data_IF_045156661335
#
_entry.id   IF_045156661335
#
_cell.length_a   1.000
_cell.length_b   1.000
_cell.length_c   1.000
_cell.angle_alpha   90.00
_cell.angle_beta   90.00
_cell.angle_gamma   90.00
#
_symmetry.space_group_name_H-M   'P 1'
#
loop_
_entity.id
_entity.type
_entity.pdbx_description
1 polymer ?
#
# COMPACT_ATOMS: atom_id res chain seq x y z
N UNK A 1 -20.17 17.75 43.45
CA UNK A 1 -21.19 16.95 43.14
C UNK A 1 -22.31 17.79 42.21
N UNK A 2 -22.53 17.00 41.09
CA UNK A 2 -22.76 17.70 40.09
C UNK A 2 -22.25 17.56 38.79
N UNK A 3 -21.98 16.29 38.15
CA UNK A 3 -21.78 16.25 36.70
C UNK A 3 -22.15 14.61 36.36
N UNK A 4 -23.41 13.88 36.55
CA UNK A 4 -23.80 12.38 36.51
C UNK A 4 -24.61 12.75 35.97
N UNK A 5 -25.77 13.62 35.13
CA UNK A 5 -27.38 13.44 35.30
C UNK A 5 -27.18 13.58 33.51
N UNK A 6 -26.38 13.81 33.10
CA UNK A 6 -26.31 14.32 31.31
C UNK A 6 -26.59 13.19 30.62
N UNK A 7 -26.61 11.48 31.01
CA UNK A 7 -26.83 10.48 30.65
C UNK A 7 -28.06 9.49 30.29
N UNK A 8 -29.20 9.99 31.71
CA UNK A 8 -30.65 8.98 31.22
C UNK A 8 -31.52 10.12 31.32
N UNK A 9 -32.82 9.71 30.56
CA UNK A 9 -33.64 10.36 30.12
C UNK A 9 -34.59 9.54 30.81
N UNK A 10 -35.86 10.10 31.30
CA UNK A 10 -36.98 10.04 32.05
C UNK A 10 -37.22 8.40 32.45
N UNK A 11 -36.42 7.56 31.96
CA UNK A 11 -37.01 5.91 32.15
C UNK A 11 -35.97 5.75 32.54
N UNK A 12 -34.69 6.31 32.95
CA UNK A 12 -33.46 5.41 33.98
C UNK A 12 -32.67 4.82 32.79
N UNK A 13 -33.17 4.71 31.57
CA UNK A 13 -31.93 3.93 30.85
C UNK A 13 -30.96 4.33 30.06
N UNK A 14 -29.34 4.41 29.86
CA UNK A 14 -28.68 4.81 29.09
C UNK A 14 -28.97 5.27 27.61
N UNK A 15 -28.54 6.08 27.47
CA UNK A 15 -28.91 6.91 26.26
C UNK A 15 -28.44 6.05 24.67
N UNK A 16 -27.19 5.38 24.97
CA UNK A 16 -27.21 3.81 24.22
C UNK A 16 -27.64 2.91 24.10
N UNK A 17 -28.60 2.58 25.10
CA UNK A 17 -29.57 1.73 24.90
C UNK A 17 -31.10 2.05 23.87
N UNK A 18 -31.04 3.05 24.34
CA UNK A 18 -32.56 4.15 23.69
C UNK A 18 -32.28 3.67 21.83
N UNK A 19 -30.94 4.83 21.84
CA UNK A 19 -30.41 4.65 20.41
C UNK A 19 -30.21 3.31 19.73
N UNK A 20 -29.89 2.44 20.40
CA UNK A 20 -29.60 1.00 20.20
C UNK A 20 -31.37 0.44 19.73
N UNK A 21 -32.20 0.48 20.65
CA UNK A 21 -33.52 0.33 20.76
C UNK A 21 -33.83 0.78 18.99
N UNK A 22 -34.08 1.95 19.35
CA UNK A 22 -34.42 2.84 17.70
C UNK A 22 -33.77 2.38 16.61
N UNK A 23 -32.63 1.78 16.84
CA UNK A 23 -31.95 1.19 15.67
C UNK A 23 -32.51 0.16 15.40
N UNK A 24 -33.01 -0.77 15.64
CA UNK A 24 -33.45 -2.34 15.69
C UNK A 24 -34.81 -2.09 15.18
N UNK A 25 -35.47 -1.07 15.90
CA UNK A 25 -37.01 -1.11 15.47
C UNK A 25 -36.85 -0.46 14.05
N UNK A 26 -36.25 0.55 13.62
CA UNK A 26 -36.37 1.26 12.39
C UNK A 26 -35.89 0.18 11.40
N UNK A 27 -34.80 -1.26 11.77
CA UNK A 27 -34.48 -1.86 10.63
C UNK A 27 -35.27 -3.18 10.84
N UNK A 28 -35.97 -3.18 11.89
CA UNK A 28 -37.64 -4.06 11.63
C UNK A 28 -38.37 -3.68 10.74
N UNK A 29 -38.67 -2.32 10.77
CA UNK A 29 -39.92 -1.62 9.96
C UNK A 29 -39.53 -1.88 8.76
N UNK A 30 -37.95 -1.34 8.17
CA UNK A 30 -37.65 -1.81 6.82
C UNK A 30 -37.47 -3.17 7.00
N UNK A 31 -37.34 -4.62 7.28
CA UNK A 31 -37.30 -5.55 7.35
C UNK A 31 -38.69 -6.07 6.89
N UNK A 32 -39.84 -5.78 7.57
CA UNK A 32 -40.93 -5.70 7.15
C UNK A 32 -41.26 -5.21 6.19
N UNK A 33 -41.33 -3.88 5.62
CA UNK A 33 -41.61 -3.12 4.56
C UNK A 33 -40.84 -4.21 3.18
N UNK A 34 -40.16 -4.96 3.38
CA UNK A 34 -39.04 -5.86 2.37
C UNK A 34 -39.99 -7.04 1.93
N UNK A 35 -40.31 -7.29 3.48
CA UNK A 35 -41.21 -8.67 3.35
C UNK A 35 -42.43 -8.63 2.89
N UNK A 36 -43.20 -7.39 3.07
CA UNK A 36 -44.59 -7.08 2.47
C UNK A 36 -44.85 -6.42 1.19
N UNK A 37 -43.51 -6.46 0.26
CA UNK A 37 -43.68 -5.58 -0.92
C UNK A 37 -43.34 -6.93 -1.87
N UNK A 38 -44.46 -6.69 -2.94
CA UNK A 38 -44.31 -7.54 -4.57
C UNK A 38 -42.82 -7.48 -5.23
N UNK A 39 -42.80 -5.49 -4.79
CA UNK A 39 -41.48 -5.42 -5.35
C UNK A 39 -40.02 -5.64 -5.11
N UNK A 40 -40.37 -6.36 -3.20
CA UNK A 40 -38.70 -6.63 -2.77
C UNK A 40 -38.69 -8.35 -3.10
N UNK A 41 -39.69 -8.66 -3.28
CA UNK A 41 -40.07 -10.51 -3.72
C UNK A 41 -39.44 -10.61 -4.83
N UNK A 42 -39.44 -9.70 -5.97
CA UNK A 42 -38.99 -9.55 -7.15
C UNK A 42 -37.16 -9.29 -7.18
N UNK A 43 -36.85 -8.40 -6.46
CA UNK A 43 -35.78 -8.37 -6.31
C UNK A 43 -34.60 -9.49 -5.69
N UNK A 44 -35.88 -10.49 -4.51
CA UNK A 44 -35.42 -11.71 -3.84
C UNK A 44 -34.52 -12.63 -5.15
N UNK A 45 -35.87 -13.25 -6.10
CA UNK A 45 -35.97 -13.88 -7.03
C UNK A 45 -34.61 -13.24 -8.00
N UNK A 46 -34.72 -12.12 -8.57
CA UNK A 46 -33.46 -11.57 -9.05
C UNK A 46 -31.90 -11.64 -8.25
N UNK A 47 -32.10 -11.88 -6.92
CA UNK A 47 -30.55 -11.91 -6.52
C UNK A 47 -30.36 -13.67 -6.59
N UNK A 48 -31.38 -14.42 -6.44
CA UNK A 48 -30.96 -16.08 -6.54
C UNK A 48 -30.96 -16.10 -7.80
N UNK A 49 -31.69 -15.77 -9.05
CA UNK A 49 -31.41 -15.71 -10.44
C UNK A 49 -29.73 -14.88 -10.75
N UNK A 50 -29.26 -13.82 -10.38
CA UNK A 50 -27.63 -13.52 -10.27
C UNK A 50 -26.71 -14.41 -9.65
N UNK A 51 -26.93 -15.20 -8.32
CA UNK A 51 -26.11 -16.04 -7.76
C UNK A 51 -26.21 -17.38 -8.79
N UNK A 52 -27.95 -17.78 -8.84
CA UNK A 52 -27.59 -18.88 -9.98
C UNK A 52 -26.61 -18.72 -11.08
N UNK A 53 -26.51 -17.44 -11.68
CA UNK A 53 -25.69 -17.34 -13.25
C UNK A 53 -24.15 -17.08 -12.75
N UNK A 54 -24.14 -16.51 -11.50
CA UNK A 54 -22.73 -16.31 -11.10
C UNK A 54 -22.36 -17.95 -10.82
N UNK A 55 -22.60 -18.57 -9.99
CA UNK A 55 -22.37 -20.15 -9.82
C UNK A 55 -22.21 -21.08 -11.23
N UNK A 56 -23.01 -21.22 -11.73
CA UNK A 56 -23.07 -21.54 -13.22
C UNK A 56 -21.58 -21.06 -13.80
N UNK A 57 -21.72 -19.43 -14.52
CA UNK A 57 -20.46 -18.84 -15.15
C UNK A 57 -18.95 -19.45 -14.10
N UNK A 58 -19.10 -19.02 -12.45
CA UNK A 58 -17.73 -19.22 -12.59
C UNK A 58 -17.40 -21.01 -12.29
N UNK A 59 -18.48 -22.28 -12.29
CA UNK A 59 -18.41 -23.34 -12.23
C UNK A 59 -17.58 -23.42 -14.06
N UNK A 60 -18.18 -23.00 -14.82
CA UNK A 60 -17.35 -23.08 -15.98
C UNK A 60 -16.18 -22.12 -16.39
N UNK A 61 -15.74 -21.31 -15.85
CA UNK A 61 -14.53 -20.48 -15.87
C UNK A 61 -13.66 -20.76 -15.50
N UNK A 62 -14.00 -21.31 -13.95
CA UNK A 62 -12.88 -22.11 -13.00
C UNK A 62 -11.42 -22.65 -13.73
N UNK A 63 -12.36 -24.44 -14.53
CA UNK A 63 -11.45 -24.71 -15.06
C UNK A 63 -10.67 -24.26 -16.52
N UNK A 64 -11.15 -23.22 -17.29
CA UNK A 64 -10.23 -22.45 -18.16
C UNK A 64 -9.02 -21.74 -17.78
N UNK A 65 -9.92 -21.10 -16.88
CA UNK A 65 -8.76 -19.94 -16.05
C UNK A 65 -7.61 -20.65 -15.41
N UNK A 66 -7.89 -22.00 -14.43
CA UNK A 66 -6.91 -22.55 -14.14
C UNK A 66 -5.68 -23.32 -15.09
N UNK A 67 -6.47 -23.74 -16.60
CA UNK A 67 -5.81 -24.08 -17.43
C UNK A 67 -4.87 -23.23 -18.41
N UNK A 68 -5.38 -22.16 -18.60
CA UNK A 68 -4.92 -21.22 -19.22
C UNK A 68 -3.72 -20.45 -18.16
N UNK A 69 -3.48 -20.26 -17.03
CA UNK A 69 -3.24 -19.96 -16.06
C UNK A 69 -2.00 -21.19 -15.14
N UNK A 70 -2.14 -22.31 -15.58
CA UNK A 70 -1.26 -23.13 -15.08
C UNK A 70 0.15 -22.93 -16.11
N UNK A 71 1.24 -22.68 -15.59
CA UNK A 71 2.44 -22.63 -16.22
C UNK A 71 3.32 -24.16 -16.87
N UNK A 72 3.08 -24.34 -17.65
CA UNK A 72 4.15 -25.66 -18.04
C UNK A 72 5.30 -25.33 -17.55
N UNK A 73 5.41 -27.01 -16.67
CA UNK A 73 6.37 -27.78 -15.76
C UNK A 73 7.92 -27.03 -16.19
N UNK A 74 8.84 -26.41 -15.57
CA UNK A 74 10.07 -26.37 -16.15
C UNK A 74 10.67 -24.61 -16.52
N UNK A 75 9.37 -23.55 -16.49
CA UNK A 75 9.85 -22.17 -16.98
C UNK A 75 9.59 -21.19 -15.82
N UNK A 76 10.81 -21.22 -15.61
CA UNK A 76 11.12 -19.86 -14.39
C UNK A 76 11.07 -18.24 -14.68
N UNK A 77 10.51 -18.20 -16.03
CA UNK A 77 9.99 -16.59 -15.81
C UNK A 77 8.87 -15.81 -15.38
N UNK A 78 9.52 -14.57 -15.12
CA UNK A 78 8.49 -13.38 -14.56
C UNK A 78 6.69 -13.92 -15.00
N UNK A 79 6.64 -13.90 -15.81
CA UNK A 79 5.65 -14.80 -16.80
C UNK A 79 4.73 -15.95 -16.11
N UNK A 80 5.59 -17.26 -15.72
CA UNK A 80 5.29 -17.87 -15.02
C UNK A 80 5.02 -17.67 -13.18
N UNK A 81 5.28 -16.84 -12.93
CA UNK A 81 5.16 -16.06 -11.70
C UNK A 81 3.69 -15.38 -11.60
N UNK A 82 3.68 -14.13 -12.54
CA UNK A 82 2.50 -14.09 -12.55
C UNK A 82 0.94 -14.60 -13.19
N UNK A 83 1.26 -15.77 -13.56
CA UNK A 83 0.56 -16.70 -14.02
C UNK A 83 -0.47 -17.19 -12.56
N UNK A 84 1.03 -17.52 -11.60
CA UNK A 84 0.81 -18.39 -10.36
C UNK A 84 0.17 -17.16 -9.66
N UNK A 85 0.49 -15.93 -9.22
CA UNK A 85 -0.44 -15.19 -8.74
C UNK A 85 -1.68 -14.55 -9.18
N UNK A 86 -1.79 -14.86 -9.87
CA UNK A 86 -3.14 -14.67 -11.05
C UNK A 86 -4.60 -16.07 -10.59
N UNK A 87 -4.04 -17.21 -10.25
CA UNK A 87 -4.21 -18.16 -9.65
C UNK A 87 -5.03 -18.05 -8.73
N UNK A 88 -4.53 -17.36 -7.37
CA UNK A 88 -4.71 -16.95 -6.05
C UNK A 88 -5.96 -16.87 -6.25
N UNK A 89 -6.39 -15.56 -6.96
CA UNK A 89 -7.46 -14.95 -7.04
C UNK A 89 -8.70 -15.68 -7.33
N UNK A 90 -8.26 -16.62 -8.33
CA UNK A 90 -9.75 -18.00 -8.38
C UNK A 90 -10.87 -18.16 -7.50
N UNK A 91 -10.44 -18.24 -6.31
CA UNK A 91 -11.51 -18.30 -5.45
C UNK A 91 -12.62 -17.11 -5.07
N UNK A 92 -12.06 -15.68 -5.75
CA UNK A 92 -13.05 -14.95 -5.59
C UNK A 92 -13.73 -14.37 -7.08
N UNK A 93 -13.84 -15.49 -8.09
CA UNK A 93 -14.77 -15.37 -9.33
C UNK A 93 -16.25 -15.18 -8.65
N UNK A 94 -16.54 -16.31 -7.80
CA UNK A 94 -17.46 -16.49 -7.56
C UNK A 94 -18.39 -15.52 -6.98
N UNK A 95 -17.53 -14.69 -5.98
CA UNK A 95 -18.51 -13.38 -5.45
C UNK A 95 -18.25 -12.65 -5.86
N UNK A 96 -17.07 -12.56 -7.03
CA UNK A 96 -16.98 -11.34 -7.66
C UNK A 96 -18.27 -10.95 -8.84
N UNK A 97 -18.39 -12.41 -9.68
CA UNK A 97 -19.45 -12.54 -10.40
C UNK A 97 -20.71 -12.51 -10.07
N UNK A 98 -21.00 -12.60 -8.67
CA UNK A 98 -22.14 -12.38 -7.89
C UNK A 98 -22.49 -11.01 -7.91
N UNK A 99 -21.64 -10.39 -7.85
CA UNK A 99 -21.51 -8.83 -7.35
C UNK A 99 -22.28 -8.12 -8.48
N UNK A 100 -20.82 -8.69 -9.40
CA UNK A 100 -21.46 -7.93 -11.15
C UNK A 100 -23.06 -8.36 -11.43
N UNK A 101 -23.04 -9.24 -11.58
CA UNK A 101 -24.31 -9.80 -12.31
C UNK A 101 -25.78 -9.09 -11.06
N UNK A 102 -25.11 -8.83 -10.16
CA UNK A 102 -26.58 -7.95 -9.13
C UNK A 102 -26.42 -6.88 -9.61
N UNK A 103 -25.30 -5.85 -9.89
CA UNK A 103 -25.36 -4.37 -10.53
C UNK A 103 -26.06 -4.60 -11.71
N UNK A 104 -25.63 -5.43 -12.25
CA UNK A 104 -26.49 -5.37 -13.56
C UNK A 104 -28.21 -5.08 -13.52
N UNK A 105 -28.49 -6.94 -12.38
CA UNK A 105 -29.76 -6.63 -11.81
C UNK A 105 -30.55 -5.38 -11.31
N UNK A 106 -29.68 -4.44 -10.14
CA UNK A 106 -30.07 -3.47 -9.45
C UNK A 106 -30.09 -2.16 -10.82
N UNK A 107 -29.47 -1.87 -11.59
CA UNK A 107 -29.70 -1.04 -12.90
C UNK A 107 -31.16 -1.24 -13.23
N UNK A 108 -31.19 -2.41 -14.16
CA UNK A 108 -32.68 -2.84 -14.20
C UNK A 108 -33.72 -2.43 -13.29
N UNK A 109 -33.57 -2.59 -12.41
CA UNK A 109 -34.53 -3.40 -11.21
C UNK A 109 -34.83 -1.18 -11.04
N UNK A 110 -33.78 -0.70 -10.74
CA UNK A 110 -34.28 0.41 -10.32
C UNK A 110 -34.72 1.14 -11.41
N UNK A 111 -34.76 1.29 -13.03
CA UNK A 111 -35.70 1.58 -14.23
C UNK A 111 -37.15 1.10 -14.22
N UNK A 112 -37.35 -0.15 -13.74
CA UNK A 112 -38.58 -0.41 -13.82
C UNK A 112 -39.48 0.15 -12.43
N UNK A 113 -39.07 -0.10 -10.99
CA UNK A 113 -39.63 0.20 -10.07
C UNK A 113 -39.20 1.18 -8.99
N UNK A 114 -38.25 2.19 -9.62
CA UNK A 114 -37.91 3.15 -8.86
C UNK A 114 -36.92 2.82 -7.40
N UNK A 115 -37.16 1.48 -7.34
CA UNK A 115 -36.42 1.75 -5.87
C UNK A 115 -35.77 -0.26 -6.35
N UNK A 116 -34.46 0.19 -5.36
CA UNK A 116 -33.53 -1.15 -5.76
C UNK A 116 -32.64 -1.49 -4.17
N UNK A 117 -33.31 -1.39 -3.60
CA UNK A 117 -32.87 -1.39 -2.09
C UNK A 117 -32.58 -2.68 -1.87
N UNK A 118 -33.29 -3.79 -1.59
CA UNK A 118 -33.00 -5.49 -1.41
C UNK A 118 -31.79 -5.80 -2.38
N UNK A 119 -31.62 -5.45 -3.39
CA UNK A 119 -30.83 -5.77 -4.50
C UNK A 119 -29.62 -5.12 -4.57
N UNK A 120 -29.81 -3.94 -3.67
CA UNK A 120 -28.26 -2.91 -3.38
C UNK A 120 -27.37 -3.84 -2.30
N UNK A 121 -28.23 -3.79 -1.13
CA UNK A 121 -28.16 -5.15 -0.32
C UNK A 121 -27.09 -6.57 -0.74
N UNK A 122 -27.94 -6.94 -1.24
CA UNK A 122 -27.28 -8.50 -1.89
C UNK A 122 -26.30 -7.85 -2.66
N UNK A 123 -25.56 -6.89 -3.58
CA UNK A 123 -24.63 -6.10 -3.73
C UNK A 123 -23.64 -6.49 -2.65
N UNK A 124 -23.85 -5.21 -1.75
CA UNK A 124 -22.74 -5.38 -0.83
C UNK A 124 -22.57 -6.16 -0.07
N UNK A 125 -23.89 -7.27 -0.05
CA UNK A 125 -23.13 -8.89 0.85
C UNK A 125 -22.35 -9.58 -0.12
N UNK A 126 -22.53 -9.75 -0.98
CA UNK A 126 -21.55 -10.09 -2.02
C UNK A 126 -20.28 -9.70 -1.94
N UNK A 127 -19.71 -8.42 -1.78
CA UNK A 127 -18.59 -7.63 -1.71
C UNK A 127 -17.75 -8.05 -0.43
N UNK A 128 -18.83 -8.50 0.51
CA UNK A 128 -18.53 -8.67 1.93
C UNK A 128 -18.01 -10.09 2.08
N UNK A 129 -18.69 -10.71 1.18
CA UNK A 129 -17.79 -12.28 0.63
C UNK A 129 -16.76 -12.59 -0.08
N UNK A 130 -16.63 -11.55 -0.58
CA UNK A 130 -15.59 -11.39 -1.54
C UNK A 130 -14.23 -11.38 -0.53
N UNK A 131 -14.54 -9.89 -0.03
CA UNK A 131 -13.19 -9.30 1.09
C UNK A 131 -13.19 -10.32 2.07
N UNK A 132 -14.17 -11.05 2.68
CA UNK A 132 -13.86 -12.13 3.85
C UNK A 132 -13.05 -13.62 2.91
N UNK A 133 -13.16 -13.61 1.71
CA UNK A 133 -12.29 -14.72 1.01
C UNK A 133 -11.24 -14.50 0.70
N UNK A 134 -10.75 -13.71 0.19
CA UNK A 134 -9.51 -12.43 0.19
C UNK A 134 -8.67 -12.15 0.96
N UNK A 135 -9.16 -12.00 2.35
CA UNK A 135 -8.77 -12.34 3.64
C UNK A 135 -8.13 -13.68 4.41
N UNK A 136 -8.97 -14.79 4.12
CA UNK A 136 -9.02 -15.83 4.42
C UNK A 136 -8.13 -16.67 3.50
N UNK A 137 -8.02 -16.72 2.26
CA UNK A 137 -7.35 -17.82 1.49
C UNK A 137 -6.15 -17.28 0.79
N UNK A 138 -6.59 -15.95 0.48
CA UNK A 138 -5.54 -15.36 -0.25
C UNK A 138 -4.45 -14.89 -0.23
N UNK A 139 -4.46 -13.56 1.42
CA UNK A 139 -3.59 -13.02 2.22
C UNK A 139 -2.89 -14.06 3.32
N UNK A 140 -1.83 -14.29 2.56
CA UNK A 140 -0.54 -15.58 3.56
C UNK A 140 0.15 -14.77 4.73
N UNK A 141 0.53 -13.32 4.05
CA UNK A 141 1.49 -12.68 4.78
C UNK A 141 0.73 -12.42 6.55
N UNK A 142 1.28 -12.80 7.22
CA UNK A 142 0.51 -12.50 8.62
C UNK A 142 0.27 -11.31 9.44
N UNK A 143 1.04 -10.09 9.14
CA UNK A 143 0.59 -8.95 9.37
C UNK A 143 -0.59 -8.00 8.25
N UNK A 144 -0.68 -8.77 7.18
CA UNK A 144 -1.54 -8.20 6.26
C UNK A 144 -2.73 -9.18 7.08
N UNK A 145 -2.87 -10.46 6.83
CA UNK A 145 -4.03 -11.17 7.66
C UNK A 145 -4.29 -10.80 9.06
N UNK A 146 -3.85 -10.27 9.79
CA UNK A 146 -3.93 -9.32 11.11
C UNK A 146 -4.90 -8.42 10.60
N UNK A 147 -4.49 -7.49 9.66
CA UNK A 147 -5.14 -6.36 9.56
C UNK A 147 -6.09 -6.67 8.33
N UNK A 148 -6.74 -7.63 7.85
CA UNK A 148 -7.67 -8.19 7.06
C UNK A 148 -9.17 -8.76 7.69
N UNK A 149 -8.11 -9.52 9.39
CA UNK A 149 -9.03 -9.89 10.08
C UNK A 149 -10.14 -8.84 10.74
N UNK A 150 -9.18 -8.29 12.00
CA UNK A 150 -9.08 -6.71 12.36
C UNK A 150 -9.95 -5.86 11.97
N UNK A 151 -9.75 -5.16 10.78
CA UNK A 151 -9.89 -4.55 9.90
C UNK A 151 -10.97 -3.82 9.13
N UNK A 152 -10.18 -4.81 8.20
CA UNK A 152 -11.08 -5.12 6.49
C UNK A 152 -12.41 -5.69 6.79
N UNK A 153 -12.44 -7.01 7.05
CA UNK A 153 -13.21 -7.39 7.58
C UNK A 153 -14.42 -6.89 8.36
N UNK A 154 -14.84 -6.22 9.41
CA UNK A 154 -15.51 -5.65 10.48
C UNK A 154 -15.85 -3.87 9.32
N UNK A 155 -14.44 -3.46 8.70
CA UNK A 155 -15.40 -2.34 7.97
C UNK A 155 -16.16 -2.77 6.56
N UNK A 156 -15.81 -4.24 5.69
CA UNK A 156 -16.90 -4.88 5.27
C UNK A 156 -18.08 -5.06 5.56
N UNK A 157 -18.42 -5.57 6.62
CA UNK A 157 -19.15 -5.99 7.66
C UNK A 157 -20.42 -4.59 7.45
N UNK A 158 -19.75 -3.23 8.21
CA UNK A 158 -20.53 -2.66 8.48
C UNK A 158 -20.95 -1.51 7.24
N UNK A 159 -20.27 -2.12 6.10
CA UNK A 159 -20.64 -1.22 4.53
C UNK A 159 -21.64 -2.30 4.17
N UNK A 160 -21.32 -3.33 4.69
CA UNK A 160 -22.46 -4.70 4.12
C UNK A 160 -24.03 -4.34 4.50
N UNK A 161 -24.19 -3.64 6.25
CA UNK A 161 -24.98 -3.54 6.96
C UNK A 161 -25.02 -2.07 6.75
N UNK A 162 -24.82 -1.10 5.97
CA UNK A 162 -25.12 0.19 5.38
C UNK A 162 -24.84 0.98 7.22
N UNK A 163 -23.78 0.88 7.82
CA UNK A 163 -23.25 1.41 9.17
C UNK A 163 -22.02 2.06 8.96
N UNK A 164 -21.47 1.80 7.64
CA UNK A 164 -20.12 2.74 7.92
C UNK A 164 -19.95 4.04 7.88
N UNK A 165 -20.96 4.78 7.01
CA UNK A 165 -20.98 5.97 7.33
C UNK A 165 -21.13 6.80 8.72
N UNK A 166 -22.40 6.01 9.16
CA UNK A 166 -22.80 6.32 10.57
C UNK A 166 -21.50 6.32 11.72
N UNK A 167 -21.03 4.88 11.54
CA UNK A 167 -19.81 4.87 12.16
C UNK A 167 -18.71 5.93 11.95
N UNK A 168 -18.24 6.02 10.46
CA UNK A 168 -16.95 6.61 10.32
C UNK A 168 -17.60 8.44 11.11
N UNK A 169 -18.78 8.70 10.47
CA UNK A 169 -19.01 10.29 11.23
C UNK A 169 -19.08 10.23 12.92
N UNK A 170 -19.21 9.61 13.53
CA UNK A 170 -19.22 9.27 15.07
C UNK A 170 -17.66 9.13 15.65
N UNK A 171 -16.95 8.41 15.05
CA UNK A 171 -15.43 8.44 15.29
C UNK A 171 -14.90 9.57 14.78
N UNK A 172 -15.00 10.37 12.99
CA UNK A 172 -14.64 11.56 13.09
C UNK A 172 -15.18 12.37 14.22
N UNK A 173 -15.84 12.17 15.17
CA UNK A 173 -16.43 13.64 16.01
C UNK A 173 -15.95 13.22 16.98
N UNK A 174 -15.49 12.25 17.80
CA UNK A 174 -14.93 11.67 18.11
C UNK A 174 -13.21 12.39 18.64
N UNK A 175 -13.11 13.45 19.41
CA UNK A 175 -11.49 13.89 18.79
C UNK A 175 -10.92 13.56 20.73
N UNK A 176 -9.64 13.06 20.37
CA UNK A 176 -8.54 12.69 21.29
C UNK A 176 -7.37 14.03 21.46
N UNK A 177 -7.39 14.38 22.57
CA UNK A 177 -6.92 15.79 22.66
C UNK A 177 -5.09 14.98 22.92
N UNK A 178 -4.36 15.23 22.10
CA UNK A 178 -2.61 15.05 22.10
C UNK A 178 -2.21 16.24 22.76
N UNK A 179 -1.82 16.43 23.74
CA UNK A 179 -1.30 18.06 23.43
C UNK A 179 -2.19 19.16 23.35
N UNK A 180 -1.07 20.40 22.08
CA UNK A 180 -1.89 21.10 21.82
C UNK A 180 -2.60 20.56 20.15
N UNK A 181 -2.44 20.05 20.09
CA UNK A 181 -3.16 18.93 18.84
C UNK A 181 -4.07 18.65 19.33
N UNK A 182 -5.57 18.36 18.08
CA UNK A 182 -6.52 17.59 18.72
C UNK A 182 -6.42 16.41 16.72
N UNK A 183 -6.54 15.06 17.57
CA UNK A 183 -7.17 14.62 16.23
C UNK A 183 -8.18 13.84 16.62
N UNK A 184 -9.48 13.20 15.26
CA UNK A 184 -10.37 12.97 15.14
C UNK A 184 -9.89 11.22 15.96
N UNK A 185 -10.47 10.36 16.16
CA UNK A 185 -10.54 9.12 15.90
C UNK A 185 -11.21 8.49 14.96
N UNK A 186 -11.46 8.82 14.20
CA UNK A 186 -11.30 8.23 12.62
C UNK A 186 -9.95 8.59 12.04
N UNK A 187 -8.80 9.61 12.33
CA UNK A 187 -7.77 9.82 11.86
C UNK A 187 -6.43 8.97 12.16
N UNK A 188 -6.88 8.72 13.75
CA UNK A 188 -5.85 8.03 14.42
C UNK A 188 -5.78 6.38 13.66
N UNK A 189 -7.17 6.34 13.61
CA UNK A 189 -7.15 4.47 13.04
C UNK A 189 -7.00 4.53 11.63
N UNK A 190 -7.09 5.42 10.73
CA UNK A 190 -6.33 5.70 9.10
C UNK A 190 -5.63 5.96 9.46
N UNK A 191 -4.46 6.45 10.30
CA UNK A 191 -3.13 6.55 10.30
C UNK A 191 -2.54 5.18 10.75
N UNK A 192 -3.14 4.50 11.54
CA UNK A 192 -2.57 3.48 11.92
C UNK A 192 -2.66 2.00 10.75
N UNK A 193 -3.79 2.21 10.41
CA UNK A 193 -4.25 1.04 9.14
C UNK A 193 -2.92 1.59 7.29
N UNK A 194 -3.21 2.99 7.39
CA UNK A 194 -2.04 3.51 6.22
C UNK A 194 -1.27 3.02 6.37
N UNK A 195 -0.52 3.93 7.95
CA UNK A 195 1.12 3.52 8.20
C UNK A 195 1.61 2.10 8.35
N UNK A 196 0.73 1.00 8.80
CA UNK A 196 0.54 0.11 8.85
C UNK A 196 0.72 -0.35 7.35
N UNK A 197 0.16 -0.46 6.33
CA UNK A 197 -0.11 -0.90 5.16
C UNK A 197 1.41 -0.76 4.50
N UNK A 198 1.72 0.70 4.57
CA UNK A 198 2.91 1.71 4.12
C UNK A 198 4.03 0.93 4.85
N UNK A 199 4.01 0.58 5.83
CA UNK A 199 5.55 0.07 6.36
C UNK A 199 5.52 -1.26 5.87
N UNK A 200 4.55 -2.31 5.48
CA UNK A 200 4.27 -3.26 5.04
C UNK A 200 5.28 -3.52 3.75
N UNK A 201 4.47 -2.67 2.94
CA UNK A 201 4.98 -2.26 1.63
C UNK A 201 6.71 -1.61 1.41
N UNK A 202 6.90 -0.94 2.58
CA UNK A 202 8.39 -0.54 2.56
C UNK A 202 9.46 -1.63 3.28
N UNK A 203 8.84 -2.90 3.92
CA UNK A 203 9.59 -3.87 4.57
C UNK A 203 9.77 -4.88 3.49
N UNK A 204 8.33 -5.31 2.64
CA UNK A 204 8.29 -5.97 1.54
C UNK A 204 9.57 -5.32 0.32
N UNK A 205 9.51 -4.42 -0.07
CA UNK A 205 10.14 -3.25 -1.37
C UNK A 205 11.95 -3.63 -0.35
N UNK A 206 12.15 -3.29 0.53
CA UNK A 206 13.60 -3.06 0.89
C UNK A 206 14.24 -4.72 1.45
N UNK A 207 13.36 -5.36 1.59
CA UNK A 207 14.08 -7.26 1.49
C UNK A 207 14.22 -7.71 -0.06
N UNK A 208 13.04 -7.25 -1.21
CA UNK A 208 13.93 -7.43 -2.51
C UNK A 208 14.82 -7.07 -2.93
N UNK A 209 14.32 -5.56 -2.44
CA UNK A 209 15.86 -4.34 -2.60
C UNK A 209 16.96 -5.09 -2.32
N UNK A 210 17.37 -5.58 -1.17
CA UNK A 210 18.40 -5.77 -0.28
C UNK A 210 18.98 -7.36 -0.69
N UNK A 211 17.69 -8.28 -1.07
CA UNK A 211 18.07 -9.31 -1.79
C UNK A 211 18.68 -9.91 -2.97
N UNK A 212 18.26 -8.53 -4.15
CA UNK A 212 18.78 -8.30 -5.23
C UNK A 212 20.36 -7.34 -5.22
N UNK A 213 20.64 -6.87 -4.24
CA UNK A 213 21.97 -6.12 -4.01
C UNK A 213 22.96 -7.37 -3.71
N UNK A 214 22.42 -8.11 -2.77
CA UNK A 214 23.50 -9.07 -1.72
C UNK A 214 23.50 -10.35 -3.11
N UNK A 215 22.88 -10.53 -4.24
CA UNK A 215 23.43 -11.81 -5.15
C UNK A 215 24.41 -10.87 -6.21
N UNK A 216 24.84 -9.83 -5.79
CA UNK A 216 25.49 -9.36 -7.02
C UNK A 216 27.43 -9.50 -6.65
N UNK A 217 27.39 -10.68 -7.25
CA UNK A 217 28.55 -11.32 -6.37
C UNK A 217 29.90 -10.34 -6.99
N UNK A 218 29.59 -9.64 -7.99
CA UNK A 218 31.09 -8.90 -8.76
C UNK A 218 31.30 -7.29 -7.97
N UNK A 219 30.32 -7.34 -6.93
CA UNK A 219 30.24 -5.82 -6.21
C UNK A 219 31.06 -6.16 -4.92
N UNK A 220 32.45 -5.35 -3.94
CA UNK A 220 32.83 -5.79 -3.04
C UNK A 220 31.69 -5.55 -1.87
N UNK A 221 31.84 -6.81 -0.92
CA UNK A 221 30.74 -6.50 0.36
C UNK A 221 30.97 -4.96 1.00
N UNK A 222 31.51 -4.20 0.95
CA UNK A 222 31.45 -2.98 1.59
C UNK A 222 30.75 -2.91 0.94
N UNK A 223 30.62 -2.53 -0.73
CA UNK A 223 30.09 -1.36 -1.08
C UNK A 223 28.10 -1.85 -1.57
N UNK A 224 28.53 -3.63 -1.40
CA UNK A 224 26.90 -3.93 -1.46
C UNK A 224 26.07 -3.31 0.05
N UNK A 225 26.54 -3.87 1.36
CA UNK A 225 26.04 -3.48 2.25
C UNK A 225 25.96 -1.65 2.49
N UNK A 226 26.59 -0.81 1.51
CA UNK A 226 26.13 0.62 1.60
C UNK A 226 24.96 1.02 0.81
N UNK A 227 25.49 0.20 -0.83
CA UNK A 227 24.07 0.64 -1.55
C UNK A 227 22.30 -0.32 -0.72
N UNK A 228 22.76 -1.37 -0.29
CA UNK A 228 21.85 -1.91 0.58
C UNK A 228 20.91 -0.93 1.79
N UNK A 229 21.78 -0.37 2.44
CA UNK A 229 21.48 0.90 3.21
C UNK A 229 21.08 2.34 2.76
N UNK A 230 21.37 2.51 1.55
CA UNK A 230 21.10 3.54 0.86
C UNK A 230 19.89 3.24 0.45
N UNK A 231 19.66 2.04 0.11
CA UNK A 231 17.99 1.72 -0.35
C UNK A 231 17.05 1.58 0.43
N UNK A 232 17.93 1.36 1.40
CA UNK A 232 16.82 1.07 3.13
C UNK A 232 16.23 2.20 3.71
N UNK A 233 17.38 3.52 3.58
CA UNK A 233 17.24 4.79 3.65
C UNK A 233 15.77 5.65 2.65
N UNK A 234 16.23 5.54 1.59
CA UNK A 234 15.06 5.84 0.12
C UNK A 234 14.86 5.24 0.51
N UNK A 235 14.00 3.83 0.58
CA UNK A 235 12.64 3.16 0.69
C UNK A 235 11.42 3.84 1.77
N UNK A 236 11.98 3.71 3.22
CA UNK A 236 11.89 4.34 4.16
C UNK A 236 11.56 5.84 4.39
N UNK A 237 12.38 6.70 3.67
CA UNK A 237 12.30 7.64 3.16
C UNK A 237 10.51 8.33 2.43
N UNK A 238 10.71 7.61 1.52
CA UNK A 238 9.57 7.91 0.26
C UNK A 238 8.46 7.17 1.10
N UNK A 239 8.39 6.39 1.67
CA UNK A 239 6.97 5.63 2.63
C UNK A 239 6.46 6.77 3.25
N UNK A 240 7.51 7.35 4.30
CA UNK A 240 6.86 8.67 5.17
C UNK A 240 6.31 9.70 4.98
N UNK A 241 7.21 9.95 3.35
CA UNK A 241 6.19 11.13 2.53
C UNK A 241 4.93 10.89 2.09
N UNK A 242 5.18 9.39 1.35
CA UNK A 242 3.79 9.13 0.96
C UNK A 242 2.50 9.39 1.98
N UNK A 243 3.42 8.53 3.30
CA UNK A 243 2.01 8.53 4.45
C UNK A 243 1.64 9.70 5.20
N UNK A 244 2.76 11.05 4.75
CA UNK A 244 2.15 11.95 5.18
C UNK A 244 1.02 12.63 4.07
N UNK A 245 1.62 12.92 2.72
CA UNK A 245 0.45 13.17 2.08
C UNK A 245 -0.88 12.38 1.87
N UNK A 246 -1.20 11.24 2.29
CA UNK A 246 -2.10 10.66 2.38
C UNK A 246 -2.84 10.98 3.80
N UNK A 247 -2.11 11.52 4.27
CA UNK A 247 -2.73 11.60 6.13
C UNK A 247 -3.15 13.72 5.71
N UNK A 248 -2.89 14.07 4.74
CA UNK A 248 -3.03 15.61 3.98
C UNK A 248 -2.69 16.14 5.09
N UNK A 249 -1.23 15.96 5.50
CA UNK A 249 -0.25 16.89 6.49
C UNK A 249 1.00 17.30 5.02
N UNK A 250 0.93 18.42 4.88
CA UNK A 250 1.44 19.17 4.14
C UNK A 250 3.10 19.32 3.82
N UNK A 251 3.75 18.50 2.92
CA UNK A 251 5.01 18.73 2.38
C UNK A 251 5.65 19.65 2.40
N UNK A 252 4.91 20.87 2.43
CA UNK A 252 5.94 22.25 2.13
C UNK A 252 7.08 22.46 3.22
N UNK A 253 6.67 22.54 4.78
CA UNK A 253 7.72 22.38 5.89
C UNK A 253 8.84 21.36 5.36
N UNK A 254 8.30 20.07 5.68
CA UNK A 254 9.35 19.29 5.10
C UNK A 254 9.48 19.12 4.48
N UNK A 255 9.77 20.17 3.19
CA UNK A 255 10.54 20.51 1.76
C UNK A 255 10.96 21.62 2.28
N UNK A 256 10.97 22.30 2.90
CA UNK A 256 12.35 23.42 3.19
C UNK A 256 13.00 22.96 4.10
N UNK A 257 12.65 22.13 4.95
CA UNK A 257 14.01 21.47 6.06
C UNK A 257 14.74 20.90 5.10
N UNK A 258 14.37 19.99 4.36
CA UNK A 258 14.66 18.79 3.33
C UNK A 258 15.75 19.81 2.40
N UNK A 259 15.29 20.50 1.47
CA UNK A 259 16.35 21.75 1.24
C UNK A 259 17.31 22.07 1.68
N UNK A 260 17.67 22.61 3.23
CA UNK A 260 18.53 23.56 3.83
C UNK A 260 19.49 22.06 4.13
N UNK A 261 18.82 20.89 4.16
CA UNK A 261 19.80 19.32 4.71
C UNK A 261 20.33 19.07 3.23
N UNK A 262 19.94 19.52 2.46
CA UNK A 262 20.20 18.95 1.15
C UNK A 262 21.28 19.91 0.36
N UNK A 263 21.10 21.15 0.41
CA UNK A 263 22.17 22.14 0.48
C UNK A 263 23.62 21.77 1.58
N UNK A 264 22.61 21.58 3.00
CA UNK A 264 24.51 21.32 3.83
C UNK A 264 25.25 20.00 3.35
N UNK A 265 24.33 19.02 2.91
CA UNK A 265 25.05 17.96 2.01
C UNK A 265 25.55 18.26 1.10
N UNK A 266 24.92 18.47 0.48
CA UNK A 266 25.97 19.28 -0.82
C UNK A 266 27.12 19.76 -1.27
N UNK A 267 27.44 21.11 0.10
CA UNK A 267 28.89 21.27 0.17
C UNK A 267 29.38 20.42 1.31
N UNK A 268 29.08 19.58 1.82
CA UNK A 268 29.55 18.62 2.30
C UNK A 268 30.39 17.83 1.56
N UNK A 269 29.59 17.19 0.43
CA UNK A 269 30.21 16.09 -0.87
C UNK A 269 30.63 17.17 -2.26
N UNK A 270 30.76 18.44 -1.92
CA UNK A 270 31.03 19.26 -3.10
C UNK A 270 32.98 19.07 -3.73
N UNK A 271 33.52 18.57 -2.64
CA UNK A 271 34.92 18.18 -3.18
C UNK A 271 34.75 16.84 -3.81
N UNK A 272 34.56 15.86 -3.10
CA UNK A 272 34.26 14.43 -3.96
C UNK A 272 33.04 14.79 -5.12
N UNK A 273 32.20 15.19 -5.40
CA UNK A 273 31.57 15.53 -6.91
C UNK A 273 32.57 15.84 -7.65
N UNK A 274 33.37 17.23 -7.09
CA UNK A 274 34.40 17.62 -8.00
C UNK A 274 35.35 16.76 -8.63
N UNK A 275 36.07 16.26 -8.15
CA UNK A 275 36.69 15.40 -8.21
C UNK A 275 36.38 14.17 -8.51
N UNK A 276 35.37 13.50 -8.76
CA UNK A 276 34.67 12.56 -9.25
C UNK A 276 34.41 12.87 -11.29
N UNK A 277 33.92 14.16 -10.95
CA UNK A 277 33.37 15.16 -12.59
C UNK A 277 34.80 15.13 -13.45
N UNK A 278 35.67 15.97 -12.12
CA UNK A 278 37.32 16.21 -13.25
C UNK A 278 37.48 14.67 -13.46
N UNK A 279 37.93 13.69 -13.17
CA UNK A 279 38.06 12.02 -13.32
C UNK A 279 37.41 11.75 -14.44
N UNK A 280 35.96 11.74 -14.56
CA UNK A 280 35.41 11.56 -15.83
C UNK A 280 35.65 12.43 -16.97
N UNK A 281 35.58 13.27 -16.42
CA UNK A 281 36.32 14.45 -18.18
C UNK A 281 37.72 13.95 -18.86
N UNK A 282 38.70 13.94 -17.69
CA UNK A 282 40.19 13.12 -17.53
C UNK A 282 40.04 11.81 -18.96
N UNK A 283 39.18 11.28 -18.15
CA UNK A 283 38.57 9.91 -18.65
C UNK A 283 38.10 9.77 -20.09
N UNK A 284 37.50 10.48 -20.39
CA UNK A 284 36.51 10.66 -21.52
C UNK A 284 37.28 11.36 -22.82
N UNK A 285 38.21 12.34 -22.39
CA UNK A 285 38.89 13.57 -23.31
C UNK A 285 40.26 12.38 -23.62
N UNK A 286 40.66 11.39 -22.66
CA UNK A 286 41.68 11.00 -22.75
C UNK A 286 43.45 12.03 -22.65
N UNK A 287 43.21 13.30 -22.08
CA UNK A 287 44.36 13.62 -22.28
C UNK A 287 45.23 13.71 -21.23
N UNK A 288 45.12 12.74 -20.53
CA UNK A 288 45.87 11.59 -19.42
C UNK A 288 45.89 10.40 -19.53
N UNK A 289 46.92 10.02 -19.80
CA UNK A 289 46.48 8.00 -19.89
C UNK A 289 47.65 7.01 -18.99
N UNK A 290 47.54 5.90 -18.49
CA UNK A 290 48.41 5.11 -18.09
C UNK A 290 49.79 5.05 -18.59
N UNK A 291 50.68 5.41 -17.90
CA UNK A 291 52.27 5.75 -18.59
C UNK A 291 52.29 7.18 -18.85
N UNK A 292 51.67 8.03 -18.56
CA UNK A 292 51.60 9.07 -19.46
C UNK A 292 52.47 9.25 -17.86
N UNK A 293 53.85 10.57 -18.14
CA UNK A 293 54.16 10.70 -16.82
C UNK A 293 54.02 12.27 -16.44
N UNK A 294 53.76 12.99 -15.56
CA UNK A 294 52.78 14.15 -15.04
C UNK A 294 53.62 14.94 -13.95
N UNK A 295 53.61 16.07 -13.93
CA UNK A 295 54.02 17.06 -12.70
C UNK A 295 52.94 17.68 -11.91
N UNK A 296 52.69 17.93 -10.96
CA UNK A 296 51.48 18.65 -10.02
C UNK A 296 52.16 19.59 -9.72
N UNK A 297 51.37 20.74 -9.84
CA UNK A 297 51.46 22.09 -9.15
C UNK A 297 52.51 22.18 -7.82
N UNK A 298 51.98 20.79 -6.67
CA UNK A 298 52.78 20.17 -5.54
C UNK A 298 54.11 20.26 -5.89
N UNK A 299 54.73 20.30 -6.57
CA UNK A 299 56.12 20.15 -7.10
C UNK A 299 56.43 18.40 -7.21
N UNK A 300 55.17 17.60 -7.07
CA UNK A 300 55.49 15.97 -7.25
C UNK A 300 55.14 15.42 -8.65
N UNK A 301 56.60 14.68 -8.73
CA UNK A 301 56.07 14.21 -10.30
C UNK A 301 56.48 12.38 -10.53
N UNK A 302 55.69 12.11 -11.66
CA UNK A 302 55.70 10.53 -11.82
C UNK A 302 54.95 9.86 -12.77
N UNK A 303 55.04 8.59 -13.03
CA UNK A 303 54.59 8.21 -14.29
C UNK A 303 53.18 7.75 -13.45
N UNK A 304 51.78 8.16 -14.43
CA UNK A 304 50.65 7.29 -14.17
C UNK A 304 50.52 5.83 -14.15
N UNK A 305 50.27 5.06 -12.87
CA UNK A 305 50.25 4.10 -12.77
C UNK A 305 48.70 3.53 -12.91
N UNK A 306 47.82 3.79 -12.56
CA UNK A 306 46.20 3.94 -12.77
C UNK A 306 45.70 4.95 -12.81
N UNK A 307 44.42 5.15 -13.31
CA UNK A 307 43.28 5.98 -13.30
C UNK A 307 42.17 5.44 -13.31
N UNK A 308 41.75 6.56 -12.14
CA UNK A 308 40.30 5.79 -11.53
C UNK A 308 38.74 6.97 -12.05
N UNK A 309 37.98 7.12 -11.92
CA UNK A 309 36.62 8.09 -11.92
C UNK A 309 37.34 8.91 -11.30
N UNK A 310 37.71 8.77 -10.15
CA UNK A 310 37.75 10.30 -8.58
C UNK A 310 39.69 10.21 -8.29
N UNK A 311 40.37 9.71 -9.06
CA UNK A 311 41.85 9.73 -8.44
C UNK A 311 42.91 8.98 -9.17
N UNK A 312 44.06 9.59 -9.53
CA UNK A 312 45.06 9.00 -10.49
C UNK A 312 46.22 8.41 -9.36
N UNK A 313 46.75 7.59 -9.28
CA UNK A 313 47.80 6.46 -8.56
C UNK A 313 49.34 6.95 -9.46
N UNK A 314 50.00 7.99 -9.55
CA UNK A 314 51.36 8.00 -9.47
C UNK A 314 52.31 7.41 -8.86
N UNK A 315 53.37 6.85 -9.61
CA UNK A 315 54.36 6.21 -9.04
C UNK A 315 55.65 7.61 -9.32
N UNK A 316 56.50 7.42 -8.05
CA UNK A 316 57.37 8.40 -8.28
C UNK A 316 58.65 7.91 -8.72
N UNK A 317 60.08 8.97 -9.08
CA UNK A 317 61.41 8.20 -9.36
C UNK A 317 61.77 7.44 -8.01
N UNK A 318 61.61 7.62 -6.81
CA UNK A 318 61.56 7.09 -5.87
C UNK A 318 60.90 5.52 -5.03
N UNK A 319 59.93 5.18 -6.17
CA UNK A 319 59.29 3.93 -6.14
C UNK A 319 57.78 4.34 -5.40
N UNK A 320 57.39 5.71 -4.81
CA UNK A 320 56.53 5.69 -3.80
C UNK A 320 54.81 5.77 -4.81
N UNK A 321 53.89 5.41 -4.10
CA UNK A 321 52.80 5.73 -4.71
C UNK A 321 51.85 6.82 -4.29
N UNK A 322 51.32 7.90 -5.23
CA UNK A 322 50.96 9.17 -4.73
C UNK A 322 49.41 8.65 -5.23
N UNK A 323 48.83 9.10 -4.54
CA UNK A 323 46.93 9.60 -5.15
C UNK A 323 46.70 11.11 -4.85
N UNK A 324 46.28 11.07 -6.38
CA UNK A 324 45.95 12.48 -6.44
C UNK A 324 44.42 12.72 -7.08
#
# INVERSE_FOLDING_TARGET
MGQNQQGMNMDGQPEIVIQALEFVEQGWEIAKGWLLSPAAWSQFALLIVAYLMALYVSRKLRPVVTRLMTPPAGQTHVLSSARRFLLLFVPLLLPLLAYAFTGLGESVTRSIFGSGAVIAFGKRVFLFLAVRILVREIIRDPFLKLLGKYVLIPVAALYALGLLDVVAGKLDQTVVPLGNLSFSLLFLIRFLIVGGVIFWLGRWSNDQSSSFIKKQEEMRPAMRELMAKAAEITIFGVAFLILMNIMGISLTSLAVLGGAIGVGLGFGLQKIASNFISGVILLLEGQATVGDYVELDGGEAGTIVKMTARAAILETFDGRWIVV
#
